data_IF_982018343783
#
_entry.id   IF_982018343783
#
_cell.length_a   1.000
_cell.length_b   1.000
_cell.length_c   1.000
_cell.angle_alpha   90.00
_cell.angle_beta   90.00
_cell.angle_gamma   90.00
#
_symmetry.space_group_name_H-M   'P 1'
#
loop_
_entity.id
_entity.type
_entity.pdbx_description
1 polymer ?
#
# COMPACT_ATOMS: atom_id res chain seq x y z
N UNK A 1 42.47 14.91 31.61
CA UNK A 1 43.13 14.22 30.36
C UNK A 1 41.27 13.98 29.60
N UNK A 2 40.57 14.47 28.93
CA UNK A 2 39.68 14.50 28.24
C UNK A 2 38.60 13.15 28.60
N UNK A 3 36.95 13.70 28.77
CA UNK A 3 36.45 14.52 28.02
C UNK A 3 35.05 13.72 27.64
N UNK A 4 33.86 14.54 27.63
CA UNK A 4 32.90 14.44 26.56
C UNK A 4 32.09 13.66 26.19
N UNK A 5 30.52 13.45 26.40
CA UNK A 5 29.53 12.74 25.84
C UNK A 5 28.66 11.91 26.76
N UNK A 6 27.34 12.21 27.46
CA UNK A 6 26.49 13.06 26.62
C UNK A 6 25.72 12.47 25.33
N UNK A 7 24.38 11.46 25.69
CA UNK A 7 23.21 12.50 26.22
C UNK A 7 22.22 11.38 26.18
N UNK A 8 21.04 11.05 27.20
CA UNK A 8 19.88 10.36 26.92
C UNK A 8 19.31 9.71 26.18
N UNK A 9 19.67 8.29 26.44
CA UNK A 9 18.83 7.02 25.63
C UNK A 9 17.28 7.41 26.07
N UNK A 10 16.55 7.86 25.05
CA UNK A 10 15.26 8.15 25.47
C UNK A 10 14.30 6.95 25.73
N UNK A 11 14.52 6.32 26.90
CA UNK A 11 12.85 5.35 26.66
C UNK A 11 11.71 5.98 26.19
N UNK A 12 11.17 5.20 25.26
CA UNK A 12 9.35 5.54 25.14
C UNK A 12 9.46 4.51 24.55
N UNK A 13 8.86 3.21 25.66
CA UNK A 13 7.79 1.84 25.28
C UNK A 13 6.40 2.45 24.49
N UNK A 14 6.41 2.58 23.48
CA UNK A 14 5.08 1.79 22.62
C UNK A 14 4.82 0.46 22.27
N UNK A 15 4.25 0.29 23.43
CA UNK A 15 3.35 -1.17 23.02
C UNK A 15 2.66 -1.72 21.58
N UNK A 16 3.14 -3.02 21.03
CA UNK A 16 2.40 -3.58 19.88
C UNK A 16 2.87 -3.37 18.89
N UNK A 17 3.45 -4.32 18.19
CA UNK A 17 3.53 -4.32 16.10
C UNK A 17 4.41 -3.62 15.58
N UNK A 18 5.36 -3.87 15.51
CA UNK A 18 5.92 -2.80 14.21
C UNK A 18 4.83 -3.30 13.06
N UNK A 19 4.49 -2.06 12.77
CA UNK A 19 3.26 -2.33 11.26
C UNK A 19 4.71 -1.91 10.35
N UNK A 20 5.12 -2.97 10.22
CA UNK A 20 6.09 -2.92 8.76
C UNK A 20 5.48 -2.88 7.71
N UNK A 21 5.72 -1.56 7.21
CA UNK A 21 5.10 -1.05 6.01
C UNK A 21 6.19 -1.51 4.87
N UNK A 22 5.87 -1.86 3.73
CA UNK A 22 6.54 -1.94 2.67
C UNK A 22 6.29 -1.07 1.48
N UNK A 23 7.40 -0.33 0.95
CA UNK A 23 6.75 0.35 -0.48
C UNK A 23 7.53 -0.17 -1.38
N UNK A 24 6.29 -0.15 -2.15
CA UNK A 24 6.32 -1.41 -3.52
C UNK A 24 5.94 -1.07 -4.87
N UNK A 25 6.40 -1.62 -5.97
CA UNK A 25 5.37 -1.73 -7.30
C UNK A 25 4.49 -2.29 -7.76
N UNK A 26 3.14 -2.20 -8.34
CA UNK A 26 2.69 -3.33 -8.67
C UNK A 26 2.62 -2.90 -10.56
N UNK A 27 2.71 -4.55 -11.04
CA UNK A 27 3.11 -4.51 -12.38
C UNK A 27 2.22 -5.62 -12.78
N UNK A 28 1.74 -5.34 -13.93
CA UNK A 28 0.26 -6.08 -14.56
C UNK A 28 0.69 -6.55 -15.64
N UNK A 29 0.02 -7.75 -16.16
CA UNK A 29 0.39 -8.76 -17.18
C UNK A 29 1.48 -8.01 -18.57
N UNK A 30 0.82 -6.74 -18.47
CA UNK A 30 1.49 -6.05 -19.66
C UNK A 30 2.79 -5.09 -19.68
N UNK A 31 3.34 -5.52 -18.53
CA UNK A 31 4.45 -4.84 -17.77
C UNK A 31 4.66 -3.36 -17.72
N UNK A 32 3.41 -3.47 -17.11
CA UNK A 32 3.17 -1.60 -16.60
C UNK A 32 2.80 -1.59 -15.30
N UNK A 33 2.83 -0.37 -14.86
CA UNK A 33 2.87 -0.07 -13.64
C UNK A 33 1.77 0.53 -13.05
N UNK A 34 0.83 0.03 -11.78
CA UNK A 34 -0.14 0.59 -11.30
C UNK A 34 0.52 2.34 -10.88
N UNK A 35 -0.23 3.46 -11.28
CA UNK A 35 0.02 4.62 -11.07
C UNK A 35 -1.08 5.41 -10.79
N UNK A 36 -1.48 6.07 -9.73
CA UNK A 36 -1.97 7.23 -9.09
C UNK A 36 -1.35 8.34 -9.78
N UNK A 37 -2.54 9.47 -10.52
CA UNK A 37 -2.67 10.76 -10.98
C UNK A 37 -2.50 11.47 -10.29
N UNK A 38 -1.61 12.37 -10.10
CA UNK A 38 -1.54 13.56 -9.32
C UNK A 38 -3.31 14.30 -9.13
N UNK A 39 -4.09 14.50 -10.57
CA UNK A 39 -4.80 15.08 -11.04
C UNK A 39 -6.16 14.06 -11.12
N UNK A 40 -7.32 14.39 -10.44
CA UNK A 40 -8.35 14.02 -11.13
C UNK A 40 -8.06 12.71 -10.11
N UNK A 41 -7.15 12.51 -9.87
CA UNK A 41 -7.68 10.83 -8.09
C UNK A 41 -7.76 9.44 -9.34
N UNK A 42 -7.18 9.79 -10.19
CA UNK A 42 -7.29 8.59 -11.54
C UNK A 42 -6.46 7.62 -10.94
N UNK A 43 -6.58 5.81 -11.38
CA UNK A 43 -5.61 5.16 -11.52
C UNK A 43 -5.54 4.58 -12.94
N UNK A 44 -4.15 4.36 -13.10
CA UNK A 44 -4.23 3.80 -14.26
C UNK A 44 -3.37 2.71 -14.38
N UNK A 45 -3.23 1.54 -14.96
CA UNK A 45 -1.55 0.49 -15.04
C UNK A 45 -0.99 0.86 -16.62
N UNK A 46 -0.56 2.64 -17.00
CA UNK A 46 0.09 2.68 -18.22
C UNK A 46 1.45 2.66 -17.74
N UNK A 47 2.03 2.80 -16.32
CA UNK A 47 3.20 3.24 -16.38
C UNK A 47 4.76 2.53 -16.94
N UNK A 48 5.59 3.03 -17.69
CA UNK A 48 6.09 2.31 -18.19
C UNK A 48 7.75 2.19 -17.21
N UNK A 49 7.83 2.37 -15.93
CA UNK A 49 8.63 2.58 -15.07
C UNK A 49 8.33 3.08 -14.06
N UNK A 50 9.31 2.59 -12.69
CA UNK A 50 8.53 3.21 -11.38
C UNK A 50 9.33 4.22 -10.88
N UNK A 51 8.74 5.09 -10.89
CA UNK A 51 8.77 6.04 -10.23
C UNK A 51 7.65 7.25 -9.21
N UNK A 52 8.05 8.00 -8.49
CA UNK A 52 6.70 8.34 -7.32
C UNK A 52 5.57 8.28 -7.57
N UNK A 53 4.82 8.12 -8.72
CA UNK A 53 3.56 7.72 -9.19
C UNK A 53 3.10 6.74 -9.30
N UNK A 54 3.99 5.66 -9.17
CA UNK A 54 3.81 4.56 -9.47
C UNK A 54 3.85 3.57 -7.50
N UNK A 55 4.81 4.32 -6.76
CA UNK A 55 5.10 3.79 -5.57
C UNK A 55 3.96 3.88 -4.68
N UNK A 56 3.88 2.70 -4.09
CA UNK A 56 2.53 2.32 -3.19
C UNK A 56 2.98 1.58 -1.95
N UNK A 57 2.77 2.45 -0.52
CA UNK A 57 2.76 1.47 0.36
C UNK A 57 1.58 0.60 0.95
N UNK A 58 2.23 -0.43 1.33
CA UNK A 58 1.88 -1.74 1.46
C UNK A 58 1.72 -1.71 2.94
N UNK A 59 0.54 -1.71 3.61
CA UNK A 59 0.36 -1.65 5.08
C UNK A 59 -0.79 -3.22 5.34
N UNK A 60 -0.32 -3.54 6.91
CA UNK A 60 -0.98 -4.97 7.40
C UNK A 60 -1.87 -3.78 8.14
N UNK A 61 -3.06 -4.96 7.47
CA UNK A 61 -4.15 -4.05 8.82
C UNK A 61 -4.46 -4.83 9.95
N UNK A 62 -3.48 -5.60 10.09
CA UNK A 62 -3.98 -6.51 12.08
C UNK A 62 -4.73 -8.21 11.65
N UNK A 63 -5.06 -7.48 10.13
CA UNK A 63 -6.42 -9.07 9.61
C UNK A 63 -5.34 -10.04 8.37
N UNK A 64 -5.66 -11.34 8.70
CA UNK A 64 -4.56 -12.27 8.17
C UNK A 64 -4.75 -12.03 6.77
N UNK A 65 -3.69 -11.72 6.21
CA UNK A 65 -3.67 -11.51 4.23
C UNK A 65 -4.21 -9.96 4.27
N UNK A 66 -4.40 -9.59 5.09
CA UNK A 66 -5.34 -8.15 4.45
C UNK A 66 -4.80 -6.91 4.76
N UNK A 67 -4.57 -6.35 3.69
CA UNK A 67 -4.03 -5.07 3.49
C UNK A 67 -4.68 -3.88 3.05
N UNK A 68 -4.12 -2.77 2.82
CA UNK A 68 -4.35 -1.58 2.47
C UNK A 68 -2.84 -1.35 1.72
N UNK A 69 -3.49 -0.62 0.94
CA UNK A 69 -2.59 0.07 -0.36
C UNK A 69 -2.85 1.74 -0.16
N UNK A 70 -1.95 2.27 0.35
CA UNK A 70 -1.44 3.73 0.23
C UNK A 70 -0.93 4.16 -0.68
N UNK A 71 -1.21 5.16 -1.96
CA UNK A 71 -0.55 5.88 -2.83
C UNK A 71 0.43 6.97 -2.27
N UNK A 72 1.62 7.59 -3.35
CA UNK A 72 2.48 8.30 -2.73
C UNK A 72 1.83 10.29 -2.59
N UNK A 73 0.10 10.18 -2.66
CA UNK A 73 -0.65 11.60 -2.35
C UNK A 73 -1.86 11.40 -1.02
N UNK A 74 -1.33 9.84 -0.35
CA UNK A 74 -1.77 9.43 1.00
C UNK A 74 -2.89 9.27 1.11
N UNK A 75 -3.54 9.20 -0.29
CA UNK A 75 -4.93 8.35 -0.52
C UNK A 75 -4.78 6.88 -0.68
N UNK A 76 -5.72 6.40 0.17
CA UNK A 76 -5.77 5.18 -0.37
C UNK A 76 -6.44 4.10 -1.27
N UNK A 77 -5.92 3.15 -2.08
CA UNK A 77 -6.70 2.50 -2.86
C UNK A 77 -7.91 1.75 -2.68
N UNK A 78 -8.82 2.26 -3.08
CA UNK A 78 -10.63 1.70 -2.77
C UNK A 78 -11.20 1.24 -3.70
N UNK A 79 -12.25 0.38 -3.71
CA UNK A 79 -13.75 -0.31 -4.41
C UNK A 79 -14.81 0.49 -3.88
N UNK A 80 -15.40 1.43 -5.05
CA UNK A 80 -16.85 1.76 -4.54
C UNK A 80 -18.01 1.26 -4.74
N UNK A 81 -18.91 1.49 -4.36
CA UNK A 81 -20.16 0.78 -4.34
C UNK A 81 -20.79 0.01 -6.04
N UNK A 82 -20.17 0.44 -6.64
CA UNK A 82 -20.43 0.07 -8.05
C UNK A 82 -18.82 -0.65 -8.61
N UNK A 83 -18.03 -0.91 -7.91
CA UNK A 83 -16.99 -2.04 -8.92
C UNK A 83 -15.66 -0.70 -9.03
N UNK A 84 -15.87 0.29 -8.76
CA UNK A 84 -14.87 1.14 -9.62
C UNK A 84 -13.94 1.03 -8.90
N UNK A 85 -12.69 1.19 -8.87
CA UNK A 85 -11.28 1.35 -8.10
C UNK A 85 -11.10 2.85 -8.01
N UNK A 86 -10.67 3.21 -7.21
CA UNK A 86 -10.72 4.40 -6.58
C UNK A 86 -9.48 4.95 -6.02
N UNK A 87 -8.81 6.49 -5.55
CA UNK A 87 -7.91 6.79 -5.09
C UNK A 87 -7.82 7.96 -4.33
N UNK A 88 -8.83 7.89 -3.47
CA UNK A 88 -9.58 9.46 -3.24
C UNK A 88 -9.22 9.29 -2.00
N UNK A 89 -10.14 8.95 -1.13
CA UNK A 89 -9.88 8.91 0.41
C UNK A 89 -8.15 8.73 1.43
N UNK A 90 -7.65 9.47 2.43
CA UNK A 90 -7.59 9.11 3.43
C UNK A 90 -8.03 8.28 4.33
N UNK A 91 -9.00 8.26 4.98
CA UNK A 91 -9.74 7.05 5.49
C UNK A 91 -9.58 5.86 4.83
N UNK A 92 -9.02 5.01 5.68
CA UNK A 92 -9.30 3.60 5.53
C UNK A 92 -10.91 2.66 6.00
N UNK A 93 -11.51 2.66 4.97
CA UNK A 93 -12.86 1.97 4.83
C UNK A 93 -12.89 0.75 4.45
N UNK A 94 -14.42 -0.02 4.35
CA UNK A 94 -14.72 -1.19 3.92
C UNK A 94 -13.66 -1.45 2.13
N UNK A 95 -14.16 -0.32 1.45
CA UNK A 95 -13.93 -0.27 0.40
C UNK A 95 -12.17 -0.53 -0.18
N UNK A 96 -11.53 0.05 1.15
CA UNK A 96 -9.61 0.17 1.03
C UNK A 96 -9.39 -1.52 1.18
N UNK A 97 -9.90 -2.07 1.73
CA UNK A 97 -9.44 -3.15 2.37
C UNK A 97 -9.33 -4.60 1.19
N UNK A 98 -8.13 -5.09 0.91
CA UNK A 98 -7.77 -6.05 0.27
C UNK A 98 -6.88 -6.56 0.50
N UNK A 99 -7.74 -8.02 0.35
CA UNK A 99 -6.48 -9.64 -0.14
C UNK A 99 -5.92 -9.74 -0.31
N UNK A 100 -4.58 -10.22 -0.15
CA UNK A 100 -3.65 -10.64 -0.81
C UNK A 100 -4.09 -12.33 -1.41
N UNK A 101 -4.46 -12.60 -2.21
CA UNK A 101 -4.19 -14.12 -3.38
C UNK A 101 -2.98 -14.07 -3.68
N UNK A 102 -2.49 -15.60 -3.39
CA UNK A 102 -1.03 -16.04 -4.35
C UNK A 102 -1.47 -16.87 -5.47
N UNK A 103 -1.15 -17.15 -6.82
CA UNK A 103 -1.69 -17.72 -7.77
C UNK A 103 -1.00 -19.28 -7.40
N UNK A 104 -1.81 -19.85 -7.62
CA UNK A 104 -1.56 -21.43 -7.02
C UNK A 104 -0.45 -22.00 -8.35
N UNK A 105 -0.35 -21.41 -9.65
CA UNK A 105 0.00 -21.90 -11.04
C UNK A 105 2.13 -21.54 -10.70
N UNK A 106 2.38 -21.73 -9.76
CA UNK A 106 3.67 -21.36 -9.23
C UNK A 106 4.52 -20.27 -9.68
N UNK A 107 3.78 -18.89 -10.07
CA UNK A 107 4.26 -18.05 -10.72
C UNK A 107 4.72 -16.97 -9.80
N UNK A 108 4.19 -17.10 -8.68
CA UNK A 108 4.31 -16.19 -7.57
C UNK A 108 3.74 -15.11 -7.82
N UNK A 109 2.83 -14.68 -8.80
CA UNK A 109 1.94 -13.65 -9.10
C UNK A 109 0.89 -13.72 -8.00
N UNK A 110 0.19 -12.31 -7.54
CA UNK A 110 -0.46 -11.81 -6.40
C UNK A 110 -1.94 -11.42 -7.49
N UNK A 111 -2.84 -11.63 -6.77
CA UNK A 111 -4.27 -10.36 -7.19
C UNK A 111 -4.48 -10.53 -5.86
N UNK A 112 -5.27 -8.94 -5.48
CA UNK A 112 -5.66 -8.28 -4.93
C UNK A 112 -7.13 -8.16 -4.69
N UNK A 113 -7.57 -8.78 -4.06
CA UNK A 113 -9.41 -8.91 -3.83
C UNK A 113 -9.52 -8.19 -2.45
N UNK A 114 -10.92 -7.97 -3.20
CA UNK A 114 -11.68 -6.18 -2.27
C UNK A 114 -12.30 -7.03 -1.27
N UNK A 115 -12.08 -6.84 0.20
CA UNK A 115 -13.28 -7.62 1.17
C UNK A 115 -14.23 -7.57 0.88
N UNK A 116 -14.99 -6.11 1.03
CA UNK A 116 -16.46 -5.89 0.82
C UNK A 116 -17.14 -5.92 -0.63
N UNK A 117 -16.59 -6.49 -1.46
CA UNK A 117 -16.47 -6.29 -3.41
C UNK A 117 -16.52 -7.29 -4.21
N UNK A 118 -15.39 -8.10 -3.65
CA UNK A 118 -14.99 -9.31 -4.54
C UNK A 118 -13.57 -9.96 -4.06
#
# INVERSE_FOLDING_TARGET
MNGHNGVNGLNGELNGVCKSTWTIGLINVQFKYLTAETFGFKINANGASLKKKQMWTLEPTGETNVVYLRSHLDKNLAVDSFGNVTCESEEKDPGSKFHIVVNDDASGRWALKNTARG
#
